data_IF_173999310294
#
_entry.id   IF_173999310294
#
_cell.length_a   1.000
_cell.length_b   1.000
_cell.length_c   1.000
_cell.angle_alpha   90.00
_cell.angle_beta   90.00
_cell.angle_gamma   90.00
#
_symmetry.space_group_name_H-M   'P 1'
#
loop_
_entity.id
_entity.type
_entity.pdbx_description
1 polymer ?
#
# COMPACT_ATOMS: atom_id res chain seq x y z
N UNK A 1 11.83 -25.51 22.58
CA UNK A 1 11.93 -24.46 23.46
C UNK A 1 13.20 -23.85 22.61
N UNK A 2 12.61 -23.09 21.38
CA UNK A 2 13.70 -22.48 20.94
C UNK A 2 14.67 -21.59 21.10
N UNK A 3 14.80 -20.95 22.90
CA UNK A 3 15.33 -20.20 23.26
C UNK A 3 15.85 -18.93 22.81
N UNK A 4 14.34 -18.59 22.42
CA UNK A 4 14.04 -16.91 21.93
C UNK A 4 13.40 -16.48 23.10
N UNK A 5 14.00 -15.63 23.35
CA UNK A 5 12.95 -14.34 24.43
C UNK A 5 12.23 -13.34 24.04
N UNK A 6 10.84 -13.77 24.81
CA UNK A 6 9.72 -12.94 24.16
C UNK A 6 9.09 -11.80 25.32
N UNK A 7 9.03 -10.71 24.67
CA UNK A 7 8.71 -9.63 26.10
C UNK A 7 7.40 -9.86 25.37
N UNK A 8 6.99 -10.49 27.22
CA UNK A 8 5.02 -10.39 27.53
C UNK A 8 5.05 -9.43 28.70
N UNK A 9 3.46 -8.62 27.95
CA UNK A 9 3.09 -8.08 29.35
C UNK A 9 2.71 -8.54 30.53
N UNK A 10 2.80 -8.74 31.59
CA UNK A 10 3.23 -9.78 32.72
C UNK A 10 1.13 -8.83 32.94
N UNK A 11 0.31 -9.80 33.54
CA UNK A 11 -0.85 -9.33 33.56
C UNK A 11 -0.87 -9.05 35.38
N UNK A 12 -1.68 -7.77 35.39
CA UNK A 12 -1.39 -7.06 37.25
C UNK A 12 -0.27 -6.21 36.87
N UNK A 13 0.29 -6.28 35.52
CA UNK A 13 2.00 -5.09 36.07
C UNK A 13 1.23 -3.65 36.03
N UNK A 14 0.54 -3.25 35.64
CA UNK A 14 0.04 -2.07 35.85
C UNK A 14 -0.21 -1.63 36.55
N UNK A 15 0.52 -0.12 36.93
CA UNK A 15 0.72 0.88 37.88
C UNK A 15 1.35 2.23 37.39
N UNK A 16 0.60 3.03 37.68
CA UNK A 16 0.81 4.53 37.64
C UNK A 16 1.89 5.00 37.98
N UNK A 17 2.94 5.62 36.99
CA UNK A 17 3.99 6.47 37.48
C UNK A 17 4.05 7.97 38.06
N UNK A 18 4.72 8.46 38.07
CA UNK A 18 4.95 10.00 38.24
C UNK A 18 4.39 10.54 37.11
N UNK A 19 4.18 11.73 36.53
CA UNK A 19 4.17 12.21 36.11
C UNK A 19 5.07 13.10 35.15
N UNK A 20 6.09 12.61 34.27
CA UNK A 20 7.23 13.35 33.48
C UNK A 20 6.80 14.14 32.57
N UNK A 21 7.22 15.25 32.44
CA UNK A 21 6.77 16.81 31.69
C UNK A 21 8.17 16.36 30.62
N UNK A 22 7.52 16.43 29.49
CA UNK A 22 8.24 16.12 28.31
C UNK A 22 8.65 17.45 28.21
N UNK A 23 10.10 17.95 28.22
CA UNK A 23 10.53 19.32 27.98
C UNK A 23 11.54 19.13 26.33
N UNK A 24 12.36 19.15 26.38
CA UNK A 24 13.55 19.08 25.53
C UNK A 24 13.38 17.48 24.51
N UNK A 25 12.83 16.57 25.14
CA UNK A 25 12.29 15.09 24.16
C UNK A 25 11.43 15.93 23.20
N UNK A 26 10.62 16.66 23.54
CA UNK A 26 9.60 17.03 21.96
C UNK A 26 11.09 17.60 20.70
N UNK A 27 11.95 17.88 21.17
CA UNK A 27 12.88 18.42 20.27
C UNK A 27 14.08 16.68 19.72
N UNK A 28 14.24 15.98 20.63
CA UNK A 28 14.99 14.83 20.72
C UNK A 28 13.90 13.69 19.42
N UNK A 29 12.97 14.07 19.80
CA UNK A 29 11.67 12.83 19.49
C UNK A 29 12.08 13.02 17.53
N UNK A 30 12.15 14.53 17.03
CA UNK A 30 12.34 14.57 15.54
C UNK A 30 13.55 13.86 15.37
N UNK A 31 14.95 14.43 15.84
CA UNK A 31 16.32 13.04 15.04
C UNK A 31 15.90 11.56 15.52
N UNK A 32 15.14 11.42 16.29
CA UNK A 32 15.31 10.03 17.17
C UNK A 32 14.23 9.29 16.12
N UNK A 33 12.95 9.89 15.71
CA UNK A 33 12.09 9.66 15.28
C UNK A 33 12.85 9.23 13.42
N UNK A 34 13.31 10.24 13.09
CA UNK A 34 14.38 10.13 11.53
C UNK A 34 15.35 8.52 11.88
N UNK A 35 16.21 8.52 12.82
CA UNK A 35 17.01 7.62 12.95
C UNK A 35 16.07 6.20 13.32
N UNK A 36 15.03 6.04 13.69
CA UNK A 36 14.51 5.06 14.22
C UNK A 36 13.79 4.52 12.67
N UNK A 37 13.16 5.48 11.73
CA UNK A 37 12.70 5.05 10.49
C UNK A 37 13.97 5.11 9.18
N UNK A 38 15.04 5.49 9.97
CA UNK A 38 15.77 5.76 8.78
C UNK A 38 15.87 4.68 7.15
N UNK A 39 15.83 3.60 7.82
CA UNK A 39 15.55 2.33 6.34
C UNK A 39 14.40 2.95 4.81
N UNK A 40 12.81 3.01 6.01
CA UNK A 40 12.08 3.62 5.28
C UNK A 40 12.43 4.84 4.20
N UNK A 41 12.56 5.87 5.13
CA UNK A 41 13.24 7.31 4.53
C UNK A 41 14.44 7.01 3.45
N UNK A 42 15.18 6.34 3.53
CA UNK A 42 16.22 6.36 2.61
C UNK A 42 15.57 6.09 1.57
N UNK A 43 14.91 4.60 1.67
CA UNK A 43 14.19 3.26 0.39
C UNK A 43 13.36 4.92 -0.37
N UNK A 44 12.48 5.51 0.43
CA UNK A 44 11.59 6.09 -0.07
C UNK A 44 12.53 7.36 -1.30
N UNK A 45 13.12 8.06 -0.57
CA UNK A 45 14.59 8.97 -1.40
C UNK A 45 15.17 8.49 -2.63
N UNK A 46 15.38 6.90 -2.12
CA UNK A 46 16.50 6.03 -3.52
C UNK A 46 15.43 5.76 -4.62
N UNK A 47 13.74 5.64 -4.22
CA UNK A 47 12.92 5.11 -5.14
C UNK A 47 12.57 6.38 -5.79
N UNK A 48 11.92 7.45 -5.14
CA UNK A 48 12.27 8.93 -5.52
C UNK A 48 13.17 9.21 -6.60
N UNK A 49 14.04 8.97 -6.51
CA UNK A 49 15.24 9.68 -7.38
C UNK A 49 15.64 8.90 -8.26
N UNK A 50 15.04 7.36 -8.35
CA UNK A 50 15.04 6.64 -9.37
C UNK A 50 13.90 7.18 -10.54
N UNK A 51 12.80 7.49 -9.78
CA UNK A 51 11.76 7.69 -10.50
C UNK A 51 11.73 9.23 -10.95
N UNK A 52 12.56 9.98 -10.15
CA UNK A 52 12.91 11.61 -11.34
C UNK A 52 14.02 11.31 -12.60
N UNK A 53 14.58 10.27 -12.23
CA UNK A 53 15.59 9.91 -13.83
C UNK A 53 14.48 9.36 -14.39
N UNK A 54 13.75 8.82 -14.48
CA UNK A 54 12.85 8.10 -15.51
C UNK A 54 11.95 9.26 -16.10
N UNK A 55 11.33 10.13 -15.20
CA UNK A 55 10.62 11.34 -15.28
C UNK A 55 11.25 12.60 -16.23
N UNK A 56 12.48 12.68 -16.06
CA UNK A 56 13.76 13.63 -16.96
C UNK A 56 13.68 12.61 -18.03
N UNK A 57 14.43 11.92 -18.17
CA UNK A 57 14.52 10.79 -19.45
C UNK A 57 13.40 11.05 -20.60
N UNK A 58 11.96 11.35 -19.63
CA UNK A 58 10.48 10.89 -20.63
C UNK A 58 10.40 9.44 -20.78
N UNK A 59 10.88 8.69 -20.05
CA UNK A 59 10.36 7.45 -20.02
C UNK A 59 9.50 6.55 -19.47
N UNK A 60 8.47 7.64 -18.67
CA UNK A 60 7.18 7.45 -18.26
C UNK A 60 6.49 8.09 -18.46
N UNK A 61 6.42 9.20 -19.62
CA UNK A 61 5.28 9.68 -20.61
C UNK A 61 5.51 8.80 -21.76
N UNK A 62 6.58 7.90 -22.20
CA UNK A 62 7.03 7.04 -23.67
C UNK A 62 5.83 5.65 -23.32
N UNK A 63 6.02 5.64 -21.42
CA UNK A 63 5.68 4.17 -21.25
C UNK A 63 4.04 4.13 -21.78
N UNK A 64 3.55 5.11 -20.94
CA UNK A 64 2.19 5.06 -21.20
C UNK A 64 1.50 5.51 -22.18
N UNK A 65 2.19 6.29 -22.90
CA UNK A 65 1.53 6.13 -24.12
C UNK A 65 1.61 4.82 -24.73
N UNK A 66 2.83 3.99 -24.62
CA UNK A 66 2.94 2.73 -25.15
C UNK A 66 1.32 2.10 -25.11
N UNK A 67 1.66 2.03 -23.69
CA UNK A 67 0.75 1.32 -22.83
C UNK A 67 -1.06 1.29 -23.33
N UNK A 68 -0.98 2.88 -23.46
CA UNK A 68 -2.25 2.98 -24.18
C UNK A 68 -2.39 3.01 -25.43
N UNK A 69 -1.86 3.15 -26.39
CA UNK A 69 -1.54 2.37 -27.74
C UNK A 69 -1.61 0.65 -27.45
N UNK A 70 -1.15 0.09 -26.68
CA UNK A 70 -1.33 -1.32 -26.76
C UNK A 70 -2.81 -1.68 -26.46
N UNK A 71 -3.47 -0.88 -25.10
CA UNK A 71 -5.12 -1.14 -24.82
C UNK A 71 -6.10 -0.83 -25.95
N UNK A 72 -5.69 0.13 -26.50
CA UNK A 72 -6.83 0.36 -27.86
C UNK A 72 -6.37 -0.94 -28.56
N UNK A 73 -5.92 -1.98 -29.15
CA UNK A 73 -5.65 -3.20 -29.78
C UNK A 73 -6.37 -4.36 -28.85
N UNK A 74 -6.88 -3.61 -27.68
CA UNK A 74 -7.77 -4.59 -26.96
C UNK A 74 -8.94 -4.40 -27.07
N UNK A 75 -9.69 -3.80 -27.68
CA UNK A 75 -10.87 -2.95 -27.82
C UNK A 75 -11.59 -3.52 -28.95
N UNK A 76 -10.52 -4.46 -29.79
CA UNK A 76 -11.65 -5.53 -30.81
C UNK A 76 -12.33 -6.51 -30.23
N UNK A 77 -11.89 -6.74 -29.16
CA UNK A 77 -12.54 -7.91 -28.12
C UNK A 77 -14.52 -7.46 -27.31
N UNK A 78 -14.97 -7.72 -28.09
CA UNK A 78 -16.67 -7.46 -27.72
C UNK A 78 -16.94 -7.32 -26.29
N UNK A 79 -16.07 -8.32 -25.26
CA UNK A 79 -16.65 -8.07 -23.67
C UNK A 79 -16.23 -6.72 -23.43
N UNK A 80 -14.48 -6.40 -23.60
CA UNK A 80 -13.41 -5.68 -23.42
C UNK A 80 -14.32 -4.60 -23.67
N UNK A 81 -14.79 -3.84 -25.28
CA UNK A 81 -15.39 -3.30 -25.70
C UNK A 81 -16.51 -2.40 -24.56
N UNK A 82 -17.88 -4.01 -24.16
CA UNK A 82 -19.09 -3.31 -23.45
C UNK A 82 -18.45 -2.39 -22.23
N UNK A 83 -17.26 -2.92 -21.72
CA UNK A 83 -17.13 -2.51 -20.34
C UNK A 83 -16.49 -1.39 -20.32
N UNK A 84 -15.52 -1.04 -21.10
CA UNK A 84 -14.96 -0.01 -21.34
C UNK A 84 -12.87 -0.56 -20.98
N UNK A 85 -12.05 -0.37 -21.99
CA UNK A 85 -10.66 -0.68 -21.66
C UNK A 85 -9.93 -0.03 -20.49
N UNK A 86 -10.48 1.02 -20.47
CA UNK A 86 -10.13 1.94 -19.30
C UNK A 86 -10.05 1.61 -18.14
N UNK A 87 -11.45 1.18 -17.82
CA UNK A 87 -12.27 0.73 -16.82
C UNK A 87 -11.50 -0.73 -16.15
N UNK A 88 -10.97 -1.73 -17.43
CA UNK A 88 -10.74 -2.92 -17.11
C UNK A 88 -9.05 -2.61 -16.30
N UNK A 89 -8.54 -1.56 -17.09
CA UNK A 89 -7.06 -1.37 -16.70
C UNK A 89 -6.90 -1.02 -15.22
N UNK A 90 -7.82 0.23 -14.94
CA UNK A 90 -7.69 0.62 -13.43
C UNK A 90 -8.46 -0.33 -12.08
N UNK A 91 -8.87 -1.27 -12.90
CA UNK A 91 -9.51 -2.35 -11.85
C UNK A 91 -8.15 -3.50 -11.70
N UNK A 92 -7.54 -3.94 -12.91
CA UNK A 92 -6.18 -4.82 -12.80
C UNK A 92 -5.22 -3.85 -12.13
N UNK A 93 -4.93 -2.83 -11.87
CA UNK A 93 -4.29 -1.84 -11.47
C UNK A 93 -4.71 -1.97 -9.63
N UNK A 94 -5.69 -1.64 -9.52
CA UNK A 94 -6.48 -1.52 -8.15
C UNK A 94 -6.13 -3.34 -7.23
N UNK A 95 -6.42 -3.88 -8.18
CA UNK A 95 -6.81 -5.67 -7.89
C UNK A 95 -4.83 -5.91 -7.40
N UNK A 96 -4.09 -5.45 -8.51
CA UNK A 96 -2.64 -5.34 -7.88
C UNK A 96 -1.92 -4.82 -6.73
N UNK A 97 -2.02 -3.88 -6.41
CA UNK A 97 -2.09 -2.88 -5.34
C UNK A 97 -2.74 -2.86 -4.33
N UNK A 98 -3.97 -3.51 -4.34
CA UNK A 98 -5.07 -4.20 -3.35
C UNK A 98 -4.12 -5.87 -2.71
N UNK A 99 -4.14 -6.26 -3.80
CA UNK A 99 -2.81 -7.69 -3.49
C UNK A 99 -1.68 -7.16 -2.62
N UNK A 100 -0.70 -6.34 -3.17
CA UNK A 100 0.33 -5.54 -2.45
C UNK A 100 0.36 -5.61 -1.01
N UNK A 101 -0.98 -4.75 -1.10
CA UNK A 101 -1.44 -3.88 0.45
C UNK A 101 -1.78 -5.26 1.31
N UNK A 102 -2.50 -6.16 1.08
CA UNK A 102 -2.79 -7.28 1.75
C UNK A 102 -2.35 -8.37 2.15
N UNK A 103 -0.73 -8.39 1.14
CA UNK A 103 0.15 -9.57 1.31
C UNK A 103 1.54 -9.09 2.14
N UNK A 104 1.99 -8.08 1.62
CA UNK A 104 2.99 -7.61 1.68
C UNK A 104 2.73 -6.20 2.81
N UNK A 105 2.10 -5.58 2.92
CA UNK A 105 1.62 -4.81 3.87
C UNK A 105 2.22 -3.46 2.75
N UNK A 106 2.39 -3.06 1.48
CA UNK A 106 3.05 -2.02 1.30
C UNK A 106 1.71 -0.88 1.48
N UNK A 107 2.20 0.08 2.01
CA UNK A 107 1.36 1.19 2.52
C UNK A 107 2.51 2.62 1.51
N UNK A 108 3.95 3.01 2.30
CA UNK A 108 4.44 4.42 2.26
C UNK A 108 4.91 4.13 0.43
N UNK A 109 5.38 2.82 0.38
CA UNK A 109 5.87 2.85 -0.96
C UNK A 109 5.21 3.10 -2.24
N UNK A 110 4.04 3.00 -1.94
CA UNK A 110 2.77 3.45 -3.16
C UNK A 110 2.55 4.96 -3.21
N UNK A 111 3.67 5.60 -2.56
CA UNK A 111 4.08 7.12 -3.06
C UNK A 111 4.45 7.23 -4.06
N UNK A 112 5.50 6.51 -4.46
CA UNK A 112 6.63 6.50 -5.41
C UNK A 112 5.80 6.01 -6.88
N UNK A 113 4.56 5.33 -7.24
CA UNK A 113 3.46 4.66 -8.07
C UNK A 113 2.97 6.12 -8.42
N UNK A 114 2.44 7.27 -7.53
CA UNK A 114 1.64 8.33 -7.80
C UNK A 114 2.44 9.18 -9.24
N UNK A 115 3.42 8.97 -9.20
CA UNK A 115 4.32 10.22 -10.41
C UNK A 115 3.90 9.54 -11.48
N UNK A 116 3.45 8.19 -11.63
CA UNK A 116 3.32 7.42 -12.59
C UNK A 116 1.56 7.12 -13.32
N UNK A 117 1.10 6.74 -11.95
CA UNK A 117 -0.97 6.95 -12.12
C UNK A 117 -1.58 8.25 -12.44
N UNK A 118 -1.04 9.30 -11.42
CA UNK A 118 -1.59 10.18 -11.74
C UNK A 118 -1.73 10.88 -13.39
N UNK A 119 -0.26 10.84 -14.21
CA UNK A 119 -0.29 11.22 -15.16
C UNK A 119 -1.08 10.29 -16.38
N UNK A 120 -0.92 8.93 -15.84
CA UNK A 120 -1.94 7.93 -16.71
C UNK A 120 -3.71 8.59 -16.38
N UNK A 121 -3.79 8.23 -15.59
CA UNK A 121 -5.34 8.38 -14.86
C UNK A 121 -6.17 9.76 -15.74
N UNK A 122 -5.08 11.08 -16.32
CA UNK A 122 -5.13 12.26 -16.30
C UNK A 122 -5.58 11.90 -18.32
N UNK A 123 -4.13 11.31 -18.28
CA UNK A 123 -4.03 10.85 -19.88
C UNK A 123 -5.88 10.08 -20.66
N UNK A 124 -6.07 9.17 -19.81
CA UNK A 124 -7.37 8.46 -19.87
C UNK A 124 -8.84 9.22 -19.89
N UNK A 125 -8.47 10.58 -19.24
CA UNK A 125 -9.60 11.79 -19.28
C UNK A 125 -10.40 11.17 -17.67
N UNK A 126 -9.62 10.86 -16.90
CA UNK A 126 -10.30 11.10 -15.18
C UNK A 126 -9.45 12.02 -14.59
N UNK A 127 -9.61 12.21 -13.45
CA UNK A 127 -8.82 13.10 -12.58
C UNK A 127 -7.45 12.85 -11.82
N UNK A 128 -7.12 13.55 -11.30
CA UNK A 128 -5.92 12.90 -10.30
C UNK A 128 -5.91 12.31 -9.30
N UNK A 129 -7.21 12.45 -8.76
CA UNK A 129 -7.70 11.57 -7.35
C UNK A 129 -7.85 10.11 -7.78
N UNK A 130 -8.60 9.90 -9.07
CA UNK A 130 -8.16 8.88 -9.83
C UNK A 130 -6.96 8.20 -9.84
N UNK A 131 -5.88 8.95 -10.19
CA UNK A 131 -4.56 8.52 -10.27
C UNK A 131 -3.99 7.67 -9.13
N UNK A 132 -4.46 8.66 -7.95
CA UNK A 132 -3.99 8.73 -6.68
C UNK A 132 -4.54 7.47 -5.81
N UNK A 133 -6.11 6.94 -6.12
CA UNK A 133 -6.68 5.72 -5.40
C UNK A 133 -6.50 4.74 -6.65
N UNK A 134 -5.90 4.39 -7.59
CA UNK A 134 -5.45 3.17 -8.22
C UNK A 134 -4.00 2.44 -7.37
N UNK A 135 -3.40 3.68 -6.26
CA UNK A 135 -2.00 2.40 -5.62
C UNK A 135 -2.37 3.20 -4.60
N UNK A 136 -2.34 4.03 -4.22
CA UNK A 136 -2.74 4.59 -2.69
C UNK A 136 -3.81 3.81 -2.00
N UNK A 137 -4.98 4.51 -2.50
CA UNK A 137 -6.40 3.72 -1.92
C UNK A 137 -6.44 2.28 -2.21
N UNK A 138 -6.22 1.42 -3.51
CA UNK A 138 -6.20 0.39 -3.51
C UNK A 138 -5.27 -0.11 -2.38
N UNK A 139 -4.29 0.07 -2.02
CA UNK A 139 -3.19 -0.66 -1.24
C UNK A 139 -3.55 -0.63 0.06
N UNK A 140 -4.33 0.69 0.37
CA UNK A 140 -5.11 0.80 1.91
C UNK A 140 -6.15 -0.17 1.59
N UNK A 141 -6.75 -0.71 1.17
CA UNK A 141 -7.63 -1.49 0.92
C UNK A 141 -7.45 -2.77 1.00
N UNK A 142 -6.12 -3.24 0.59
CA UNK A 142 -5.51 -4.12 0.86
C UNK A 142 -5.28 -4.60 2.08
N UNK A 143 -4.31 -3.48 2.57
CA UNK A 143 -3.73 -3.50 3.74
C UNK A 143 -5.25 -3.72 5.33
N UNK A 144 -6.07 -2.92 4.74
CA UNK A 144 -7.41 -3.15 5.70
C UNK A 144 -7.97 -4.61 5.51
N UNK A 145 -7.68 -5.59 4.48
CA UNK A 145 -8.12 -6.97 4.05
C UNK A 145 -7.22 -7.90 4.53
N UNK A 146 -5.98 -7.11 4.99
CA UNK A 146 -4.47 -8.10 5.42
C UNK A 146 -4.58 -9.88 5.36
N UNK A 147 -4.72 -10.48 4.59
CA UNK A 147 -4.71 -11.89 4.15
C UNK A 147 -2.88 -12.33 4.90
N UNK A 148 -2.40 -11.79 4.65
CA UNK A 148 -0.86 -12.63 5.12
C UNK A 148 -0.17 -11.09 5.92
N UNK A 149 -0.38 -9.69 5.21
CA UNK A 149 0.38 -8.79 5.66
C UNK A 149 1.29 -9.02 7.25
N UNK A 150 2.72 -8.93 7.34
CA UNK A 150 3.09 -8.67 8.56
C UNK A 150 3.00 -7.77 10.03
N UNK A 151 3.04 -6.33 8.90
CA UNK A 151 2.90 -5.14 9.86
C UNK A 151 1.79 -5.26 10.96
N UNK A 152 -0.07 -5.97 10.40
CA UNK A 152 -0.78 -5.35 10.95
C UNK A 152 -1.43 -7.56 12.02
N UNK A 153 -1.35 -8.15 10.70
CA UNK A 153 -1.86 -9.73 11.18
C UNK A 153 -0.69 -10.25 11.88
N UNK A 154 0.42 -10.55 10.89
CA UNK A 154 1.62 -10.84 12.18
C UNK A 154 1.84 -10.57 13.23
N UNK A 155 1.80 -9.25 14.00
CA UNK A 155 2.00 -8.70 14.97
C UNK A 155 0.38 -8.79 15.89
N UNK A 156 -0.12 -8.35 15.39
CA UNK A 156 -1.23 -8.93 15.80
C UNK A 156 -1.69 -10.61 16.70
N UNK A 157 -1.56 -11.38 15.79
CA UNK A 157 -1.79 -12.56 16.01
C UNK A 157 -0.48 -13.24 16.80
N UNK A 158 0.87 -12.77 16.22
CA UNK A 158 1.98 -13.01 17.82
C UNK A 158 1.95 -12.19 19.17
N UNK A 159 1.49 -11.08 18.82
CA UNK A 159 0.74 -10.40 20.43
C UNK A 159 -0.26 -11.47 21.01
N UNK A 160 -1.12 -11.98 20.44
CA UNK A 160 -2.27 -12.64 21.04
C UNK A 160 -2.16 -14.43 21.52
N UNK A 161 -0.74 -14.50 20.81
CA UNK A 161 -0.66 -15.96 20.81
C UNK A 161 -1.41 -16.86 20.12
N UNK A 162 -1.94 -16.24 18.92
CA UNK A 162 -2.65 -17.28 18.45
C UNK A 162 -1.63 -17.95 17.07
N UNK A 163 -2.11 -18.67 16.03
CA UNK A 163 -0.88 -19.24 15.33
C UNK A 163 -1.26 -18.06 14.17
N UNK A 164 -0.04 -17.97 13.82
CA UNK A 164 0.07 -16.61 12.60
C UNK A 164 -0.82 -17.51 11.63
N UNK A 165 -1.35 -16.69 10.97
CA UNK A 165 -2.05 -16.61 9.56
C UNK A 165 -3.04 -17.48 9.71
N UNK A 166 -3.51 -17.71 10.85
CA UNK A 166 -4.73 -18.52 11.23
C UNK A 166 -5.95 -17.67 10.50
N UNK A 167 -6.80 -18.21 10.16
CA UNK A 167 -8.49 -17.80 10.10
C UNK A 167 -8.31 -17.06 8.60
N UNK A 168 -7.34 -17.53 7.95
CA UNK A 168 -6.87 -16.70 6.14
C UNK A 168 -8.31 -17.03 5.53
N UNK A 169 -8.68 -17.67 5.41
CA UNK A 169 -10.24 -17.85 4.83
C UNK A 169 -10.97 -16.80 4.74
N UNK A 170 -11.59 -16.34 6.11
CA UNK A 170 -12.20 -15.34 6.14
C UNK A 170 -11.61 -13.72 5.94
N UNK A 171 -10.40 -13.55 6.02
CA UNK A 171 -9.52 -12.85 5.50
C UNK A 171 -9.63 -12.32 4.24
N UNK A 172 -9.55 -13.46 3.45
CA UNK A 172 -9.16 -13.64 2.09
C UNK A 172 -10.76 -13.10 1.80
N UNK A 173 -11.74 -13.55 2.04
CA UNK A 173 -12.80 -13.43 1.97
C UNK A 173 -13.27 -11.56 1.78
N UNK A 174 -12.97 -11.33 2.93
CA UNK A 174 -13.41 -10.07 3.98
C UNK A 174 -12.43 -8.98 2.52
N UNK A 175 -10.71 -9.41 2.31
CA UNK A 175 -10.22 -8.67 1.10
C UNK A 175 -10.81 -8.70 0.10
N UNK A 176 -11.77 -9.65 -0.57
CA UNK A 176 -12.10 -9.74 -2.07
C UNK A 176 -13.35 -8.35 -1.96
N UNK A 177 -14.46 -8.63 -0.77
CA UNK A 177 -15.13 -7.84 -0.50
C UNK A 177 -14.61 -6.41 -0.34
N UNK A 178 -14.01 -6.16 0.21
CA UNK A 178 -13.47 -4.55 0.72
C UNK A 178 -13.31 -4.29 -1.07
N UNK A 179 -11.98 -4.82 -1.50
CA UNK A 179 -11.42 -4.63 -3.34
C UNK A 179 -12.61 -4.38 -3.76
N UNK A 180 -13.41 -5.29 -4.14
CA UNK A 180 -14.33 -5.16 -4.75
C UNK A 180 -15.62 -3.95 -4.87
N UNK A 181 -15.93 -3.62 -3.35
CA UNK A 181 -16.81 -2.44 -3.38
C UNK A 181 -15.55 -0.96 -3.56
N UNK A 182 -14.71 -0.61 -3.26
CA UNK A 182 -13.91 -0.42 -3.70
C UNK A 182 -13.09 0.13 -5.41
N UNK A 183 -13.22 -1.08 -6.11
CA UNK A 183 -13.41 -0.69 -7.35
C UNK A 183 -14.80 -0.63 -7.99
N UNK A 184 -15.89 -0.96 -7.73
CA UNK A 184 -16.78 0.20 -7.71
C UNK A 184 -17.13 1.41 -7.24
N UNK A 185 -16.44 1.95 -6.60
CA UNK A 185 -16.99 3.04 -5.71
C UNK A 185 -15.69 3.88 -6.85
N UNK A 186 -14.82 3.69 -7.24
CA UNK A 186 -13.85 4.25 -8.28
C UNK A 186 -14.27 4.22 -9.72
#
# INVERSE_FOLDING_TARGET
>A
PDGTTKNVIIPESFHSVENQPQTWQIFSALFDGFVSKADIIVFIMLIGGAFWIMNESKAIDVSIMAFLRLTQKLENFKLIRKIGVNNIIMTLIMIVFSLFGSVFGMSEETIAFIIIFVPMAISMGYDSIVGVSLCFFAAGLGFAGATFNPFTIGIAQGLSDVPLFSGIEYRLFTWVVITLVGIIFI
#
